data_IF_420644765616
#
_entry.id   IF_420644765616
#
_cell.length_a   1.000
_cell.length_b   1.000
_cell.length_c   1.000
_cell.angle_alpha   90.00
_cell.angle_beta   90.00
_cell.angle_gamma   90.00
#
_symmetry.space_group_name_H-M   'P 1'
#
loop_
_entity.id
_entity.type
_entity.pdbx_description
1 polymer ?
#
# COMPACT_ATOMS: atom_id res chain seq x y z
N UNK A 1 -15.54 39.91 -30.31
CA UNK A 1 -14.85 39.19 -29.52
C UNK A 1 -13.57 40.02 -28.71
N UNK A 2 -14.27 40.44 -27.44
CA UNK A 2 -13.45 41.36 -26.96
C UNK A 2 -11.95 40.18 -26.31
N UNK A 3 -10.65 40.74 -26.90
CA UNK A 3 -9.66 39.96 -26.04
C UNK A 3 -9.25 40.30 -25.00
N UNK A 4 -9.33 39.64 -23.57
CA UNK A 4 -9.10 39.91 -22.43
C UNK A 4 -7.68 40.79 -22.01
N UNK A 5 -7.53 41.54 -21.29
CA UNK A 5 -6.30 41.99 -21.18
C UNK A 5 -5.43 40.89 -20.93
N UNK A 6 -4.09 41.06 -21.53
CA UNK A 6 -3.10 39.86 -20.87
C UNK A 6 -3.04 40.37 -19.47
N UNK A 7 -3.39 40.95 -18.00
CA UNK A 7 -3.41 40.60 -16.93
C UNK A 7 -5.01 40.03 -16.83
N UNK A 8 -5.87 40.51 -16.92
CA UNK A 8 -6.93 39.37 -16.93
C UNK A 8 -7.08 37.87 -17.30
N UNK A 9 -5.73 37.53 -18.24
CA UNK A 9 -5.57 36.48 -18.81
C UNK A 9 -4.85 35.14 -17.72
N UNK A 10 -3.86 36.17 -17.28
CA UNK A 10 -2.83 35.80 -16.47
C UNK A 10 -3.09 35.90 -14.94
N UNK A 11 -4.17 36.21 -14.39
CA UNK A 11 -5.08 36.66 -13.22
C UNK A 11 -6.08 34.96 -13.56
N UNK A 12 -7.06 35.04 -14.33
CA UNK A 12 -7.74 34.04 -14.43
C UNK A 12 -7.02 32.38 -14.45
N UNK A 13 -5.65 32.25 -15.18
CA UNK A 13 -5.22 31.46 -14.87
C UNK A 13 -3.98 30.81 -13.70
N UNK A 14 -4.06 31.93 -12.71
CA UNK A 14 -3.21 31.94 -11.69
C UNK A 14 -4.49 31.80 -10.94
N UNK A 15 -5.67 31.69 -10.40
CA UNK A 15 -6.86 31.26 -10.23
C UNK A 15 -6.67 30.17 -10.12
N UNK A 16 -6.92 29.57 -11.40
CA UNK A 16 -7.35 28.08 -12.21
C UNK A 16 -6.08 27.44 -11.18
N UNK A 17 -4.85 27.70 -11.40
CA UNK A 17 -3.73 26.73 -10.77
C UNK A 17 -3.83 26.99 -9.19
N UNK A 18 -3.96 27.99 -8.69
CA UNK A 18 -4.08 28.23 -7.71
C UNK A 18 -5.04 27.46 -6.46
N UNK A 19 -6.00 27.27 -7.10
CA UNK A 19 -7.72 26.48 -6.56
C UNK A 19 -7.67 25.01 -7.08
N UNK A 20 -6.52 24.58 -8.04
CA UNK A 20 -6.17 23.21 -8.40
C UNK A 20 -5.99 22.41 -7.37
N UNK A 21 -6.59 21.79 -6.72
CA UNK A 21 -5.61 20.84 -5.49
C UNK A 21 -5.20 19.42 -6.64
N UNK A 22 -5.48 19.02 -7.49
CA UNK A 22 -5.10 18.00 -8.39
C UNK A 22 -3.29 17.98 -9.24
N UNK A 23 -2.99 19.44 -9.02
CA UNK A 23 -2.15 20.04 -9.23
C UNK A 23 -1.57 19.49 -11.13
N UNK A 24 -2.61 19.50 -11.82
CA UNK A 24 -2.61 19.10 -13.06
C UNK A 24 -2.87 17.49 -13.49
N UNK A 25 -3.54 17.10 -12.63
CA UNK A 25 -3.21 15.08 -12.59
C UNK A 25 -4.62 14.83 -12.82
N UNK A 26 -4.65 13.92 -13.66
CA UNK A 26 -6.66 13.27 -13.74
C UNK A 26 -6.68 12.20 -12.48
N UNK A 27 -7.02 13.13 -11.38
CA UNK A 27 -7.63 12.02 -10.71
C UNK A 27 -9.01 11.38 -10.46
N UNK A 28 -9.49 10.10 -10.35
CA UNK A 28 -10.67 9.59 -10.51
C UNK A 28 -11.69 9.57 -9.28
N UNK A 29 -12.77 10.02 -9.55
CA UNK A 29 -13.89 10.11 -8.20
C UNK A 29 -13.64 11.45 -7.18
N UNK A 30 -13.01 12.31 -8.08
CA UNK A 30 -13.18 13.52 -8.05
C UNK A 30 -14.82 14.40 -7.56
N UNK A 31 -15.75 14.33 -6.76
CA UNK A 31 -16.58 15.24 -6.24
C UNK A 31 -16.20 16.62 -6.20
N UNK A 32 -16.95 17.35 -7.24
CA UNK A 32 -16.74 19.00 -7.11
C UNK A 32 -17.71 19.11 -5.96
N UNK A 33 -17.08 20.05 -4.62
CA UNK A 33 -17.25 20.40 -3.72
C UNK A 33 -18.44 21.62 -3.64
N UNK A 34 -19.74 20.93 -4.08
CA UNK A 34 -20.60 22.49 -4.08
C UNK A 34 -20.44 22.79 -2.41
N UNK A 35 -20.65 24.20 -2.99
CA UNK A 35 -20.93 25.00 -1.51
C UNK A 35 -22.32 24.29 -0.90
N UNK A 36 -22.10 23.25 0.15
CA UNK A 36 -23.43 22.90 0.79
C UNK A 36 -22.38 23.30 2.16
N UNK A 37 -22.92 23.80 3.18
CA UNK A 37 -23.10 23.74 5.32
C UNK A 37 -22.70 22.33 5.15
N UNK A 38 -21.09 23.01 6.03
CA UNK A 38 -20.80 22.39 7.29
C UNK A 38 -21.20 20.53 7.64
N UNK A 39 -20.61 19.76 7.41
CA UNK A 39 -21.08 18.19 7.68
C UNK A 39 -19.60 17.53 7.38
N UNK A 40 -19.35 17.41 8.95
CA UNK A 40 -18.02 16.74 8.99
C UNK A 40 -17.52 15.68 8.18
N UNK A 41 -16.22 15.87 7.63
CA UNK A 41 -15.46 15.18 6.83
C UNK A 41 -14.48 14.12 7.71
N UNK A 42 -16.17 12.64 7.92
CA UNK A 42 -15.31 11.44 7.80
C UNK A 42 -15.43 11.18 6.51
N UNK A 43 -14.19 11.20 5.87
CA UNK A 43 -13.82 10.30 4.87
C UNK A 43 -14.09 9.44 4.76
N UNK A 44 -15.03 8.77 3.98
CA UNK A 44 -15.73 7.35 3.95
C UNK A 44 -15.25 6.29 4.22
N UNK A 45 -14.61 5.50 5.11
CA UNK A 45 -13.68 4.30 4.96
C UNK A 45 -15.37 3.85 4.87
N UNK A 46 -15.26 3.32 3.36
CA UNK A 46 -16.17 2.62 2.98
C UNK A 46 -15.68 1.25 4.09
N UNK A 47 -16.29 0.60 4.60
CA UNK A 47 -16.65 -0.09 5.58
C UNK A 47 -17.44 -1.04 4.17
N UNK A 48 -17.40 -1.93 3.26
CA UNK A 48 -18.28 -1.80 2.66
C UNK A 48 -17.79 -3.45 1.81
N UNK A 49 -17.47 -4.28 1.97
CA UNK A 49 -16.78 -5.87 1.51
C UNK A 49 -15.86 -6.23 0.69
N UNK A 50 -15.32 -7.04 1.55
CA UNK A 50 -14.43 -7.97 1.15
C UNK A 50 -13.78 -8.23 0.22
N UNK A 51 -13.26 -7.24 -1.34
CA UNK A 51 -12.27 -6.99 -2.06
C UNK A 51 -11.06 -6.50 -1.90
N UNK A 52 -10.50 -6.64 -0.69
CA UNK A 52 -9.58 -5.63 -0.79
C UNK A 52 -8.27 -6.44 -1.40
N UNK A 53 -8.04 -7.29 -2.09
CA UNK A 53 -7.21 -8.49 -2.97
C UNK A 53 -7.28 -7.58 -4.40
N UNK A 54 -8.78 -7.37 -4.47
CA UNK A 54 -9.20 -7.36 -5.85
C UNK A 54 -8.86 -5.99 -6.23
N UNK A 55 -8.98 -5.03 -5.12
CA UNK A 55 -8.95 -3.82 -5.40
C UNK A 55 -7.37 -3.50 -5.59
N UNK A 56 -6.67 -4.24 -4.89
CA UNK A 56 -4.99 -3.93 -4.71
C UNK A 56 -4.61 -4.54 -6.28
N UNK A 57 -4.98 -5.80 -6.94
CA UNK A 57 -4.69 -5.78 -7.77
C UNK A 57 -5.04 -4.58 -8.95
N UNK A 58 -6.09 -4.17 -9.13
CA UNK A 58 -7.03 -3.33 -10.23
C UNK A 58 -6.13 -2.02 -9.96
N UNK A 59 -5.56 -1.69 -8.81
CA UNK A 59 -4.53 -0.60 -8.85
C UNK A 59 -3.11 -0.71 -9.07
N UNK A 60 -2.97 -1.71 -9.28
CA UNK A 60 -1.27 -2.24 -9.55
C UNK A 60 -1.41 -2.07 -11.09
N UNK A 61 -2.53 -2.90 -11.57
CA UNK A 61 -2.76 -3.58 -13.14
C UNK A 61 -2.69 -2.03 -13.83
N UNK A 62 -3.11 -0.76 -13.04
CA UNK A 62 -4.00 -0.06 -13.74
C UNK A 62 -2.57 1.15 -13.72
N UNK A 63 -1.76 0.92 -12.74
CA UNK A 63 -0.69 1.77 -12.43
C UNK A 63 0.63 0.95 -13.69
N UNK A 64 0.30 -0.02 -14.23
CA UNK A 64 1.21 -0.86 -15.29
C UNK A 64 2.23 -1.88 -13.87
N UNK A 65 2.04 -1.99 -12.95
CA UNK A 65 2.79 -2.78 -12.41
C UNK A 65 2.24 -4.52 -12.48
N UNK A 66 3.15 -4.91 -11.60
CA UNK A 66 2.92 -6.61 -11.75
C UNK A 66 1.62 -7.15 -10.49
N UNK A 67 1.75 -8.20 -11.21
CA UNK A 67 0.41 -8.69 -9.84
C UNK A 67 0.87 -8.12 -8.53
N UNK A 68 0.58 -8.47 -7.56
CA UNK A 68 0.43 -8.79 -6.26
C UNK A 68 0.93 -10.22 -5.72
N UNK A 69 2.09 -10.39 -4.93
CA UNK A 69 2.42 -12.16 -4.74
C UNK A 69 1.65 -11.88 -3.42
N UNK A 70 1.23 -13.17 -2.54
CA UNK A 70 0.96 -13.17 -1.61
C UNK A 70 1.98 -14.49 -0.69
N UNK A 71 2.56 -14.08 0.74
CA UNK A 71 2.57 -15.23 1.24
C UNK A 71 2.30 -15.44 2.55
N UNK A 72 1.59 -16.32 3.11
CA UNK A 72 0.94 -16.57 4.46
C UNK A 72 1.81 -17.63 5.06
N UNK A 73 2.05 -17.14 6.21
CA UNK A 73 2.48 -18.26 7.03
C UNK A 73 1.67 -18.65 8.45
N UNK A 74 1.79 -20.12 8.97
CA UNK A 74 0.76 -20.07 10.38
C UNK A 74 1.60 -20.09 10.96
N UNK A 75 1.07 -19.23 12.31
CA UNK A 75 1.95 -18.73 13.29
C UNK A 75 1.69 -20.20 14.80
N UNK A 76 2.05 -20.23 15.73
CA UNK A 76 2.05 -21.24 16.87
C UNK A 76 0.86 -20.99 17.32
N UNK A 77 0.25 -20.72 17.35
CA UNK A 77 -1.25 -19.96 18.38
C UNK A 77 -2.58 -20.02 17.03
N UNK A 78 -2.33 -21.23 16.02
CA UNK A 78 -3.21 -21.28 14.97
C UNK A 78 -3.81 -19.83 14.64
N UNK A 79 -3.30 -18.99 14.06
CA UNK A 79 -3.71 -17.70 13.59
C UNK A 79 -2.39 -17.78 12.16
N UNK A 80 -2.95 -16.98 11.46
CA UNK A 80 -2.42 -16.96 10.37
C UNK A 80 -2.18 -15.53 9.86
N UNK A 81 -0.63 -14.96 9.79
CA UNK A 81 0.41 -13.68 9.26
C UNK A 81 0.53 -13.85 7.73
N UNK A 82 -0.28 -12.84 7.34
CA UNK A 82 0.28 -13.14 5.70
C UNK A 82 1.01 -11.99 4.97
N UNK A 83 1.76 -11.75 3.56
CA UNK A 83 2.58 -10.79 3.38
C UNK A 83 2.44 -10.51 2.34
N UNK A 84 2.00 -9.72 1.64
CA UNK A 84 1.64 -9.27 0.19
C UNK A 84 3.01 -8.18 -0.11
N UNK A 85 3.63 -8.59 -1.64
CA UNK A 85 4.79 -8.15 -2.35
C UNK A 85 4.26 -8.01 -3.40
N UNK A 86 4.41 -6.68 -3.74
CA UNK A 86 4.33 -5.93 -5.22
C UNK A 86 5.65 -4.45 -5.95
N UNK A 87 6.36 -4.31 -7.06
CA UNK A 87 7.40 -3.41 -6.87
C UNK A 87 8.44 -3.10 -6.06
N UNK A 88 8.73 -4.56 -5.49
CA UNK A 88 9.93 -4.78 -4.44
C UNK A 88 9.61 -4.50 -3.02
N UNK A 89 8.38 -3.63 -2.79
CA UNK A 89 7.64 -3.75 -1.53
C UNK A 89 7.11 -4.68 -0.94
N UNK A 90 7.05 -4.47 0.20
CA UNK A 90 6.10 -5.83 1.00
C UNK A 90 5.43 -5.25 2.23
N UNK A 91 3.96 -5.94 2.57
CA UNK A 91 3.26 -5.41 3.13
C UNK A 91 3.17 -6.49 4.42
N UNK A 92 3.03 -5.71 5.65
CA UNK A 92 2.77 -7.52 6.72
C UNK A 92 1.33 -6.94 7.41
N UNK A 93 0.63 -7.78 7.03
CA UNK A 93 -0.88 -7.79 7.48
C UNK A 93 -0.72 -8.39 9.19
N UNK A 94 -1.89 -7.86 10.09
CA UNK A 94 -2.09 -8.46 10.92
C UNK A 94 -2.39 -9.66 11.26
N UNK A 95 -1.75 -10.21 12.42
CA UNK A 95 -2.34 -11.99 12.99
C UNK A 95 -4.02 -12.27 12.77
N UNK A 96 -4.15 -13.16 11.96
CA UNK A 96 -5.72 -13.42 11.39
C UNK A 96 -6.17 -14.92 11.84
N UNK A 97 -7.47 -15.09 12.42
CA UNK A 97 -8.01 -16.42 12.75
C UNK A 97 -7.42 -17.65 11.72
N UNK A 98 -7.86 -16.83 10.23
CA UNK A 98 -8.11 -17.44 8.97
C UNK A 98 -7.24 -16.95 8.19
N UNK A 99 -6.55 -18.03 6.83
CA UNK A 99 -5.97 -17.64 6.06
C UNK A 99 -6.04 -16.57 5.24
N UNK A 100 -7.73 -16.49 4.46
CA UNK A 100 -7.83 -15.56 3.91
C UNK A 100 -8.25 -14.22 4.83
N UNK A 101 -8.79 -14.30 5.91
CA UNK A 101 -8.38 -12.72 6.52
C UNK A 101 -7.30 -12.27 6.43
N UNK A 102 -6.24 -13.16 6.82
CA UNK A 102 -4.87 -12.59 6.72
C UNK A 102 -4.52 -12.32 5.41
N UNK A 103 -4.74 -12.75 4.29
CA UNK A 103 -4.29 -12.34 3.04
C UNK A 103 -4.89 -10.87 2.89
N UNK A 104 -6.14 -11.25 3.05
CA UNK A 104 -7.56 -9.64 3.39
C UNK A 104 -6.43 -8.19 3.64
N UNK A 105 -5.94 -8.95 5.54
CA UNK A 105 -5.36 -7.38 5.77
C UNK A 105 -4.65 -7.13 4.96
N UNK A 106 -3.03 -7.75 4.79
CA UNK A 106 -2.09 -7.61 4.12
C UNK A 106 -2.55 -6.81 2.88
N UNK A 107 -3.66 -7.28 2.30
CA UNK A 107 -4.02 -6.09 1.30
C UNK A 107 -4.51 -4.74 1.69
N UNK A 108 -5.38 -4.68 2.74
CA UNK A 108 -5.68 -3.84 3.38
C UNK A 108 -4.68 -2.36 3.69
N UNK A 109 -3.55 -2.89 4.31
CA UNK A 109 -2.08 -2.35 4.63
C UNK A 109 -2.04 -1.82 3.40
N UNK A 110 -1.01 -2.58 2.25
CA UNK A 110 -0.71 -2.23 0.80
C UNK A 110 -1.71 -0.74 0.43
N UNK A 111 -2.91 -1.02 0.56
CA UNK A 111 -3.95 -0.32 0.09
C UNK A 111 -3.90 1.29 0.51
N UNK A 112 -3.54 1.01 1.76
CA UNK A 112 -3.82 2.06 2.87
C UNK A 112 -2.63 2.77 2.62
N UNK A 113 -1.28 2.27 2.48
CA UNK A 113 -0.44 2.97 2.25
C UNK A 113 -0.13 3.71 0.84
N UNK A 114 -0.65 3.09 -0.59
CA UNK A 114 -0.80 3.51 -1.69
C UNK A 114 -1.75 4.85 -1.95
N UNK A 115 -2.98 5.10 -0.90
CA UNK A 115 -3.63 6.23 -0.28
C UNK A 115 -3.11 7.58 -0.01
N UNK A 116 -1.93 7.21 0.59
CA UNK A 116 -1.32 8.13 1.36
C UNK A 116 -1.33 7.96 2.99
N UNK A 117 -1.79 6.96 3.53
CA UNK A 117 -1.70 6.76 4.69
C UNK A 117 -0.39 6.43 5.07
N UNK A 118 -0.15 7.62 6.06
CA UNK A 118 1.24 7.35 6.79
C UNK A 118 1.08 6.43 7.55
N UNK A 119 1.07 5.23 7.94
CA UNK A 119 1.48 4.55 8.83
C UNK A 119 2.72 3.56 8.36
N UNK A 120 3.93 4.10 9.39
CA UNK A 120 5.36 3.56 9.61
C UNK A 120 6.26 3.09 8.03
N UNK A 121 6.69 3.79 7.47
CA UNK A 121 7.81 3.69 7.07
C UNK A 121 8.94 3.04 7.47
N UNK A 122 9.37 1.78 7.51
CA UNK A 122 10.10 0.69 8.08
C UNK A 122 10.04 0.02 9.11
N UNK A 123 9.64 -1.12 9.33
CA UNK A 123 9.71 -2.36 9.51
C UNK A 123 10.94 -2.88 8.53
N UNK A 124 12.13 -3.09 8.23
CA UNK A 124 13.28 -3.53 7.88
C UNK A 124 13.63 -5.01 7.88
N UNK A 125 13.13 -5.85 6.97
CA UNK A 125 13.27 -7.01 7.13
C UNK A 125 14.98 -7.40 7.12
N UNK A 126 15.28 -7.80 8.46
CA UNK A 126 16.30 -7.94 9.48
C UNK A 126 17.43 -9.08 7.85
N UNK A 127 18.32 -8.72 7.46
CA UNK A 127 19.06 -9.58 7.21
C UNK A 127 19.38 -10.91 7.53
N UNK A 128 18.99 -12.03 7.86
CA UNK A 128 18.96 -13.11 8.46
C UNK A 128 20.10 -13.62 7.94
N UNK A 129 21.53 -13.82 9.18
CA UNK A 129 22.72 -14.20 8.74
C UNK A 129 22.95 -15.45 8.53
N UNK A 130 23.31 -15.94 7.39
CA UNK A 130 23.54 -17.14 7.21
C UNK A 130 24.68 -17.60 7.81
N UNK A 131 24.39 -18.52 8.95
CA UNK A 131 25.60 -19.10 9.38
C UNK A 131 26.45 -20.43 8.63
N UNK A 132 26.68 -20.85 8.27
CA UNK A 132 27.69 -22.06 7.61
C UNK A 132 27.49 -22.86 8.46
N UNK A 133 26.95 -23.97 7.92
CA UNK A 133 27.11 -25.39 8.72
C UNK A 133 28.31 -25.92 8.05
N UNK A 134 28.97 -26.36 9.61
CA UNK A 134 30.74 -26.87 9.43
C UNK A 134 30.43 -28.20 9.34
N UNK A 135 30.93 -29.30 8.49
CA UNK A 135 31.27 -30.32 8.17
C UNK A 135 32.35 -30.79 8.95
N UNK A 136 32.80 -31.55 10.17
CA UNK A 136 33.28 -32.31 11.26
C UNK A 136 33.66 -33.39 10.44
N UNK A 137 34.75 -33.65 9.74
CA UNK A 137 35.02 -35.07 9.54
C UNK A 137 35.96 -36.08 10.22
N UNK A 138 35.74 -36.87 11.22
CA UNK A 138 36.20 -37.95 11.94
C UNK A 138 37.86 -38.20 11.31
N UNK A 139 38.95 -38.19 12.33
CA UNK A 139 40.23 -38.81 12.57
C UNK A 139 40.15 -39.72 13.69
N UNK A 140 40.82 -40.74 13.91
CA UNK A 140 41.11 -42.29 14.67
C UNK A 140 42.29 -42.16 15.35
N UNK A 141 42.70 -42.30 17.01
CA UNK A 141 43.65 -42.88 17.33
C UNK A 141 43.37 -43.80 18.65
N UNK A 142 43.49 -44.97 18.56
CA UNK A 142 44.16 -46.15 18.81
C UNK A 142 44.76 -45.71 20.58
N UNK A 143 44.31 -47.24 20.68
CA UNK A 143 44.78 -47.53 22.47
C UNK A 143 46.41 -47.99 22.61
N UNK A 144 46.62 -47.77 24.00
CA UNK A 144 47.56 -48.34 24.84
C UNK A 144 46.94 -48.14 26.63
#
# INVERSE_FOLDING_TARGET
MDIPSSEELLSAIRLLVAEDPCGGRFVFGRQELKPKKEKSLLAGSTGGGDNSKNQLQTVLTRAGHQNPKYKTKQLKNNQFRSMVEFNGMQFLGQPCSNKKLAEKDAATEALEWLQGGTSSASRDPDPMPMLVKKKSKKQHHRRT
#
